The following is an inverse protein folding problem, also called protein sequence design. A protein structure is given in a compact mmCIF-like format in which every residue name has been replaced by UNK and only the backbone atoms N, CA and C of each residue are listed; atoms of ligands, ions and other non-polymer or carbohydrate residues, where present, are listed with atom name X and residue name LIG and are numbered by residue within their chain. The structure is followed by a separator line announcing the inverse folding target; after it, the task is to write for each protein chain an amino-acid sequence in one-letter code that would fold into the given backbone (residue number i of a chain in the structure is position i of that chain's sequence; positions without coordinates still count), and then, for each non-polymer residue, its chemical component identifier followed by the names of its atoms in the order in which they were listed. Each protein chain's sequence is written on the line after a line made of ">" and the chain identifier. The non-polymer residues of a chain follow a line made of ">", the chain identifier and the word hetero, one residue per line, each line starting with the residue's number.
data_IF_129143851053
#
_entry.id   IF_129143851053
#
_cell.length_a   1.000
_cell.length_b   1.000
_cell.length_c   1.000
_cell.angle_alpha   90.00
_cell.angle_beta   90.00
_cell.angle_gamma   90.00
#
_symmetry.space_group_name_H-M   'P 1'
#
loop_
_entity.id
_entity.type
_entity.pdbx_description
1 polymer ?
#
# COMPACT_ATOMS: atom_id res chain seq x y z
N UNK A 1 -17.87 7.83 4.96
CA UNK A 1 -16.79 7.07 6.27
C UNK A 1 -16.62 5.99 6.73
N UNK A 2 -17.92 5.41 7.37
CA UNK A 2 -18.45 3.95 7.66
C UNK A 2 -18.31 3.07 6.41
N UNK A 3 -18.79 3.43 5.43
CA UNK A 3 -18.85 2.13 4.80
C UNK A 3 -17.71 2.15 4.07
N UNK A 4 -16.88 2.62 3.88
CA UNK A 4 -16.03 2.58 3.21
C UNK A 4 -14.95 1.67 4.29
N UNK A 5 -14.71 2.21 6.00
CA UNK A 5 -14.47 1.36 6.48
C UNK A 5 -14.70 -0.26 6.74
N UNK A 6 -15.94 -0.72 6.46
CA UNK A 6 -16.43 -1.71 6.66
C UNK A 6 -15.73 -2.50 4.88
N UNK A 7 -15.80 -1.91 3.89
CA UNK A 7 -15.45 -2.84 2.91
C UNK A 7 -13.74 -3.01 3.23
N UNK A 8 -12.94 -1.77 3.53
CA UNK A 8 -11.86 -2.15 3.77
C UNK A 8 -11.34 -2.98 4.74
N UNK A 9 -12.41 -3.60 5.83
CA UNK A 9 -12.15 -4.75 6.79
C UNK A 9 -12.41 -5.82 6.11
N UNK A 10 -13.83 -6.26 4.98
CA UNK A 10 -13.87 -7.45 4.52
C UNK A 10 -12.79 -7.51 3.36
N UNK A 11 -12.49 -6.67 2.49
CA UNK A 11 -10.92 -6.82 1.66
C UNK A 11 -9.60 -7.16 2.56
N UNK A 12 -9.75 -6.86 3.57
CA UNK A 12 -7.94 -7.25 4.47
C UNK A 12 -8.65 -9.07 4.81
N UNK A 13 -9.90 -9.58 5.37
CA UNK A 13 -9.98 -10.68 4.96
C UNK A 13 -10.16 -11.72 4.55
N UNK A 14 -10.62 -11.23 3.02
CA UNK A 14 -10.74 -11.66 1.70
C UNK A 14 -9.16 -12.09 1.29
N UNK A 15 -8.18 -10.82 1.11
CA UNK A 15 -7.09 -11.16 1.00
C UNK A 15 -6.20 -11.50 1.99
N UNK A 16 -6.52 -12.33 3.22
CA UNK A 16 -6.09 -13.27 3.69
C UNK A 16 -5.06 -14.46 3.34
N UNK A 17 -6.19 -15.29 2.34
CA UNK A 17 -5.60 -16.26 1.15
C UNK A 17 -5.08 -15.82 -0.05
N UNK A 18 -4.37 -16.96 -0.36
CA UNK A 18 -4.32 -16.46 -2.08
C UNK A 18 -5.07 -16.28 -2.99
N UNK A 19 -6.13 -16.62 -3.27
CA UNK A 19 -7.29 -16.47 -3.79
C UNK A 19 -8.05 -15.01 -3.87
N UNK A 20 -8.18 -15.06 -2.49
CA UNK A 20 -8.88 -13.75 -2.41
C UNK A 20 -7.81 -12.31 -2.65
N UNK A 21 -6.32 -12.48 -2.86
CA UNK A 21 -5.62 -11.60 -3.32
C UNK A 21 -5.56 -11.22 -4.73
N UNK A 22 -5.73 -12.55 -5.50
CA UNK A 22 -5.55 -13.06 -7.06
C UNK A 22 -7.09 -12.36 -7.38
N UNK A 23 -8.16 -12.45 -6.74
CA UNK A 23 -9.27 -11.65 -7.16
C UNK A 23 -9.47 -10.65 -7.13
N UNK A 24 -8.51 -10.06 -6.25
CA UNK A 24 -8.62 -8.55 -5.96
C UNK A 24 -7.03 -7.73 -7.25
N UNK A 25 -6.36 -8.74 -7.39
CA UNK A 25 -5.43 -8.24 -8.43
C UNK A 25 -6.14 -8.44 -10.02
N UNK A 26 -6.79 -9.46 -10.09
CA UNK A 26 -7.31 -9.70 -11.23
C UNK A 26 -7.93 -8.61 -12.14
N UNK A 27 -9.15 -7.89 -10.99
CA UNK A 27 -9.66 -6.73 -11.39
C UNK A 27 -8.36 -5.47 -11.31
N UNK A 28 -8.63 -4.81 -12.50
CA UNK A 28 -7.65 -3.88 -13.09
C UNK A 28 -7.80 -2.23 -12.60
N UNK A 29 -8.47 -2.11 -11.71
CA UNK A 29 -8.61 -0.91 -10.02
C UNK A 29 -8.64 -1.63 -8.98
N UNK A 30 -8.29 -3.02 -8.77
CA UNK A 30 -7.89 -3.44 -7.39
C UNK A 30 -6.64 -2.80 -6.84
N UNK A 31 -5.67 -2.40 -6.88
CA UNK A 31 -4.88 -1.87 -5.93
C UNK A 31 -5.17 -0.80 -5.73
N UNK A 32 -5.20 0.37 -7.00
CA UNK A 32 -5.89 1.35 -6.98
C UNK A 32 -6.92 1.58 -6.37
N UNK A 33 -8.03 1.42 -5.70
CA UNK A 33 -8.95 1.49 -4.93
C UNK A 33 -9.09 1.66 -3.19
N UNK A 34 -8.11 0.14 -3.22
CA UNK A 34 -7.10 0.24 -2.54
C UNK A 34 -6.50 1.30 -1.76
N UNK A 35 -5.23 2.02 -2.60
CA UNK A 35 -4.56 2.62 -2.45
C UNK A 35 -4.62 3.73 -1.99
N UNK A 36 -6.29 4.18 -3.05
CA UNK A 36 -7.30 5.74 -3.13
C UNK A 36 -7.59 6.04 -2.02
N UNK A 37 -7.68 5.02 -0.76
CA UNK A 37 -8.10 5.30 0.61
C UNK A 37 -7.35 5.50 1.87
N UNK A 38 -6.00 5.71 1.30
CA UNK A 38 -4.97 5.49 2.12
C UNK A 38 -4.93 7.49 2.69
N UNK A 39 -4.85 7.60 3.87
CA UNK A 39 -5.02 8.80 4.15
C UNK A 39 -6.64 10.10 3.76
N UNK A 40 -6.91 9.18 3.11
CA UNK A 40 -8.21 9.73 2.65
C UNK A 40 -9.93 9.53 3.64
N UNK A 41 -9.59 8.67 4.38
CA UNK A 41 -10.88 8.46 5.16
C UNK A 41 -11.19 8.48 6.69
N UNK A 42 -9.96 7.48 7.17
CA UNK A 42 -9.67 7.82 8.45
C UNK A 42 -8.17 6.81 9.17
N UNK A 43 -7.81 6.79 10.25
CA UNK A 43 -6.80 5.77 10.94
C UNK A 43 -7.07 4.63 10.66
N UNK A 44 -8.42 3.83 10.59
CA UNK A 44 -8.70 2.61 10.93
C UNK A 44 -8.50 2.46 9.23
N UNK A 45 -9.08 3.29 8.59
CA UNK A 45 -8.82 2.73 7.11
C UNK A 45 -7.04 2.99 6.57
N UNK A 46 -6.86 3.59 6.82
CA UNK A 46 -4.84 4.06 6.94
C UNK A 46 -4.32 2.11 7.06
N UNK A 47 -4.61 1.87 8.81
CA UNK A 47 -4.08 0.26 9.05
C UNK A 47 -4.64 -1.23 8.30
N UNK A 48 -6.14 -0.62 7.63
CA UNK A 48 -6.71 -1.85 6.67
C UNK A 48 -6.08 -1.61 5.54
N UNK A 49 -6.32 -0.52 4.72
CA UNK A 49 -5.68 -0.64 3.66
C UNK A 49 -3.83 -0.90 2.97
N UNK A 50 -2.82 -0.45 4.17
CA UNK A 50 -1.67 -0.75 4.41
C UNK A 50 -1.34 -2.00 4.46
N UNK A 51 -2.18 -2.44 5.40
CA UNK A 51 -2.07 -4.06 5.51
C UNK A 51 -2.50 -5.19 4.29
N UNK A 52 -3.89 -4.29 3.67
CA UNK A 52 -4.17 -5.43 2.39
C UNK A 52 -2.52 -5.39 1.90
N UNK A 53 -2.31 -4.00 1.74
CA UNK A 53 -0.85 -3.56 0.58
C UNK A 53 -0.16 -4.62 0.90
N UNK A 54 0.42 -4.54 2.34
CA UNK A 54 1.80 -5.43 2.77
C UNK A 54 1.42 -7.21 2.56
N UNK A 55 -0.21 -7.51 2.71
CA UNK A 55 -0.27 -8.70 2.27
C UNK A 55 0.20 -9.23 0.76
N UNK A 56 -0.29 -8.34 -0.09
CA UNK A 56 0.09 -8.41 -1.43
C UNK A 56 1.63 -8.04 -1.63
N UNK A 57 2.04 -7.43 -1.37
CA UNK A 57 3.42 -7.03 -1.26
C UNK A 57 4.40 -8.45 -0.72
N UNK A 58 3.85 -8.99 0.39
CA UNK A 58 4.83 -10.11 1.03
C UNK A 58 4.35 -11.77 -0.17
N UNK A 59 3.01 -11.86 -0.51
CA UNK A 59 2.66 -12.94 -0.97
C UNK A 59 2.29 -13.05 -2.69
N UNK A 60 2.41 -12.06 -3.21
CA UNK A 60 1.65 -11.70 -4.67
C UNK A 60 2.57 -10.60 -5.17
N UNK A 61 3.09 -10.22 -4.97
CA UNK A 61 4.55 -9.55 -5.49
C UNK A 61 5.21 -9.86 -6.53
N UNK A 62 4.47 -9.95 -7.64
CA UNK A 62 4.92 -9.83 -9.32
C UNK A 62 5.79 -8.72 -9.37
N UNK A 63 6.06 -8.79 -10.58
CA UNK A 63 7.06 -7.81 -11.42
C UNK A 63 5.98 -6.51 -11.77
N UNK A 64 5.02 -7.15 -12.34
CA UNK A 64 3.51 -6.33 -12.76
C UNK A 64 3.11 -5.80 -11.57
N UNK A 65 2.73 -6.25 -10.55
CA UNK A 65 1.92 -5.61 -8.88
C UNK A 65 2.91 -4.84 -9.02
N UNK A 66 4.41 -4.58 -8.53
CA UNK A 66 5.19 -3.85 -8.25
C UNK A 66 5.50 -2.77 -8.54
N UNK A 67 5.23 -2.72 -10.59
CA UNK A 67 5.34 -1.51 -11.52
C UNK A 67 3.85 -1.24 -11.52
N UNK A 68 2.97 -1.81 -10.78
CA UNK A 68 1.80 -1.35 -10.71
C UNK A 68 1.31 -0.41 -9.77
N UNK A 69 1.62 -0.92 -8.87
CA UNK A 69 2.18 0.31 -7.17
C UNK A 69 3.13 1.28 -7.28
N UNK A 70 4.09 1.27 -8.01
CA UNK A 70 4.70 2.80 -8.25
C UNK A 70 3.61 3.65 -9.87
N UNK A 71 3.30 3.34 -10.53
CA UNK A 71 2.69 3.71 -10.98
C UNK A 71 0.99 4.65 -10.78
N UNK A 72 0.32 3.78 -9.87
CA UNK A 72 -0.57 4.23 -9.35
C UNK A 72 -0.35 5.24 -8.02
N UNK A 73 0.85 5.57 -7.60
CA UNK A 73 1.81 6.29 -6.46
C UNK A 73 1.33 5.72 -4.88
N UNK A 74 1.56 4.52 -5.14
CA UNK A 74 1.32 3.83 -4.04
C UNK A 74 2.51 4.01 -2.81
N UNK A 75 4.31 4.12 -3.52
CA UNK A 75 5.11 4.36 -2.50
C UNK A 75 4.98 5.99 -2.44
N UNK A 76 4.44 6.59 -3.18
CA UNK A 76 4.29 8.33 -2.89
C UNK A 76 3.74 7.73 -1.12
N UNK A 77 2.31 7.66 -1.52
CA UNK A 77 0.93 7.61 -0.12
C UNK A 77 2.13 7.12 1.15
N UNK A 78 2.65 5.65 0.87
CA UNK A 78 3.54 5.09 1.82
C UNK A 78 4.41 5.93 2.57
N UNK A 79 5.29 6.70 1.87
CA UNK A 79 6.23 7.52 2.42
C UNK A 79 5.53 8.99 3.04
N UNK A 80 4.58 9.37 2.51
CA UNK A 80 3.55 10.40 3.13
C UNK A 80 2.66 9.46 4.16
N UNK A 81 2.62 9.03 4.72
CA UNK A 81 1.85 7.71 6.13
C UNK A 81 3.12 7.96 6.89
N UNK A 82 4.43 8.21 6.48
CA UNK A 82 5.55 7.72 7.59
C UNK A 82 5.57 9.59 7.93
N UNK A 83 5.29 10.12 7.10
CA UNK A 83 5.63 12.29 7.55
C UNK A 83 4.31 12.46 8.46
N UNK A 84 2.70 12.25 8.13
CA UNK A 84 1.98 12.45 8.62
C UNK A 84 1.26 11.88 10.09
N UNK A 85 0.49 12.30 10.58
CA UNK A 85 -0.47 10.97 11.52
C UNK A 85 -1.10 10.30 11.24
N UNK A 86 -0.81 8.78 10.73
CA UNK A 86 -1.51 8.16 10.48
C UNK A 86 -1.82 7.08 11.42
N UNK A 87 -1.73 6.77 12.67
CA UNK A 87 -1.23 5.70 13.56
C UNK A 87 0.06 4.78 13.45
N UNK A 88 0.85 4.31 14.58
CA UNK A 88 1.71 3.97 14.68
C UNK A 88 1.44 2.88 14.05
N UNK A 89 0.50 1.66 13.87
CA UNK A 89 0.55 0.81 13.24
C UNK A 89 0.46 0.63 11.56
N UNK A 90 0.24 1.50 10.71
CA UNK A 90 0.19 1.86 9.44
C UNK A 90 1.69 2.56 8.70
N UNK A 91 2.24 3.15 10.17
CA UNK A 91 3.45 3.73 9.94
C UNK A 91 5.00 2.65 9.92
N UNK A 92 4.64 1.73 10.64
CA UNK A 92 5.31 -0.12 10.97
C UNK A 92 5.00 -1.17 9.56
N UNK A 93 3.87 -0.95 8.81
CA UNK A 93 3.58 -1.42 7.66
C UNK A 93 4.08 -0.64 6.53
N UNK A 94 3.95 0.38 6.72
CA UNK A 94 4.43 1.41 5.33
C UNK A 94 5.81 0.87 5.52
N UNK A 95 6.51 1.44 6.34
CA UNK A 95 8.28 1.42 6.58
C UNK A 95 8.68 -0.13 5.54
N UNK A 96 7.90 -1.05 6.48
CA UNK A 96 8.17 -2.61 6.06
C UNK A 96 7.85 -2.79 4.53
N UNK A 97 6.76 -2.36 3.89
CA UNK A 97 6.53 -2.07 2.03
C UNK A 97 7.36 -1.84 1.53
N UNK A 98 7.97 -0.82 1.96
CA UNK A 98 9.14 0.55 1.71
C UNK A 98 10.22 -0.39 1.22
N UNK A 99 10.51 -1.22 2.68
CA UNK A 99 11.75 -2.15 2.44
C UNK A 99 11.49 -3.19 1.37
N UNK A 100 10.23 -3.88 1.48
CA UNK A 100 10.61 -5.33 0.85
C UNK A 100 11.04 -4.91 -0.52
N UNK A 101 10.57 -3.94 -0.99
CA UNK A 101 10.89 -3.30 -2.31
C UNK A 101 11.54 -2.37 -2.44
N UNK A 102 12.54 -1.99 -2.01
CA UNK A 102 13.11 -0.95 -1.71
C UNK A 102 14.06 -1.18 -3.31
N UNK A 103 14.76 -2.28 -4.08
CA UNK A 103 15.44 -2.36 -5.01
C UNK A 103 14.87 -2.11 -6.04
N UNK A 104 13.91 -2.52 -6.42
CA UNK A 104 12.76 -2.45 -7.30
C UNK A 104 12.22 -0.87 -7.61
N UNK A 105 12.49 0.12 -6.63
CA UNK A 105 11.85 1.23 -6.70
C UNK A 105 12.91 2.42 -6.61
N UNK A 106 14.01 2.25 -5.94
CA UNK A 106 14.93 2.73 -5.90
C UNK A 106 15.56 4.23 -7.12
N UNK A 107 15.21 3.69 -8.30
CA UNK A 107 15.62 4.14 -9.46
C UNK A 107 14.23 4.50 -10.56
N UNK A 108 13.30 4.76 -9.68
CA UNK A 108 12.50 5.06 -10.40
C UNK A 108 12.32 6.69 -10.34
N UNK A 109 12.08 6.69 -11.55
CA UNK A 109 11.48 8.69 -11.90
C UNK A 109 10.00 8.61 -11.42
N UNK A 110 9.75 7.54 -11.04
CA UNK A 110 7.99 8.37 -10.61
C UNK A 110 8.02 8.42 -9.60
N UNK A 111 8.99 8.48 -8.52
CA UNK A 111 9.18 8.86 -7.25
C UNK A 111 9.37 10.25 -6.69
N UNK A 112 8.83 11.83 -6.37
CA UNK A 112 9.08 12.58 -6.64
C UNK A 112 10.00 12.92 -5.52
N UNK A 113 11.08 13.88 -5.68
CA UNK A 113 12.32 14.26 -5.03
C UNK A 113 12.05 14.10 -3.81
N UNK A 114 11.22 15.31 -3.11
CA UNK A 114 10.96 15.34 -1.57
C UNK A 114 10.60 13.91 -0.93
N UNK A 115 10.07 13.11 -1.65
CA UNK A 115 10.00 11.58 -0.99
C UNK A 115 10.78 10.66 -0.91
N UNK A 116 11.97 11.30 -1.80
CA UNK A 116 12.99 9.94 -1.60
C UNK A 116 13.82 10.12 -0.26
N UNK A 117 13.78 11.72 0.18
CA UNK A 117 14.08 11.93 1.77
C UNK A 117 13.84 10.99 2.66
N UNK A 118 12.39 10.40 2.78
CA UNK A 118 11.86 10.04 3.51
C UNK A 118 11.74 8.20 3.04
N UNK A 119 12.55 8.01 2.44
CA UNK A 119 12.71 6.09 1.84
C UNK A 119 13.13 5.86 2.85
N UNK A 120 13.11 4.64 3.34
CA UNK A 120 14.31 4.13 4.77
C UNK A 120 15.21 3.89 3.64
N UNK A 121 16.87 3.79 3.85
CA UNK A 121 17.41 3.73 3.59
C UNK A 121 18.10 2.54 4.29
N UNK A 122 18.99 1.38 3.88
CA UNK A 122 19.17 0.51 4.36
C UNK A 122 19.12 0.33 5.53
#
# INVERSE_FOLDING_TARGET
>A
RKPCEMILVLLEKLCQCADGRYELLSHGCGLAIVSKKILRVSTLANDRAVRILLSISRFSATHFVVQEMLRIGVVAKLCLVLEVDSGNKAKEKAREILKLHAKSWRNSHCIPFNLLASYPTS
#
